data_IF_599829035600
#
_entry.id   IF_599829035600
#
_cell.length_a   1.000
_cell.length_b   1.000
_cell.length_c   1.000
_cell.angle_alpha   90.00
_cell.angle_beta   90.00
_cell.angle_gamma   90.00
#
_symmetry.space_group_name_H-M   'P 1'
#
loop_
_entity.id
_entity.type
_entity.pdbx_description
1 polymer ?
#
# COMPACT_ATOMS: atom_id res chain seq x y z
N UNK A 1 -2.48 13.21 -3.19
CA UNK A 1 -2.12 12.05 -3.67
C UNK A 1 -1.93 11.88 -5.19
N UNK A 2 -3.43 12.05 -6.13
CA UNK A 2 -3.73 11.50 -7.49
C UNK A 2 -2.83 13.05 -7.80
N UNK A 3 -3.23 14.43 -7.56
CA UNK A 3 -3.28 15.29 -8.21
C UNK A 3 -1.15 15.45 -8.34
N UNK A 4 -1.05 15.20 -7.05
CA UNK A 4 0.77 14.90 -7.19
C UNK A 4 1.46 13.99 -8.37
N UNK A 5 1.21 12.55 -8.13
CA UNK A 5 1.12 11.65 -9.06
C UNK A 5 0.91 12.03 -10.41
N UNK A 6 -0.15 12.75 -10.82
CA UNK A 6 -0.25 13.48 -12.47
C UNK A 6 0.46 14.43 -12.32
N UNK A 7 1.27 15.32 -11.83
CA UNK A 7 1.90 16.72 -12.41
C UNK A 7 3.23 15.76 -12.09
N UNK A 8 3.45 15.12 -12.02
CA UNK A 8 4.92 14.39 -11.95
C UNK A 8 5.21 13.50 -13.16
N UNK A 9 3.78 13.37 -14.10
CA UNK A 9 3.92 12.17 -15.15
C UNK A 9 3.50 10.55 -14.55
N UNK A 10 2.87 10.54 -13.10
CA UNK A 10 2.43 8.96 -12.82
C UNK A 10 1.30 8.70 -11.92
N UNK A 11 0.77 7.60 -11.60
CA UNK A 11 -0.37 7.49 -11.25
C UNK A 11 -0.35 6.89 -9.31
N UNK A 12 -1.02 6.63 -9.31
CA UNK A 12 -1.01 5.81 -7.76
C UNK A 12 -1.19 4.52 -8.13
N UNK A 13 -0.18 3.25 -7.38
CA UNK A 13 -0.53 2.09 -7.36
C UNK A 13 -2.11 1.56 -7.36
N UNK A 14 -2.43 0.44 -8.34
CA UNK A 14 -3.43 -0.51 -8.14
C UNK A 14 -3.29 -0.92 -6.59
N UNK A 15 -4.20 -1.38 -6.05
CA UNK A 15 -3.67 -2.28 -4.27
C UNK A 15 -2.93 -3.63 -4.66
N UNK A 16 -3.84 -4.56 -5.82
CA UNK A 16 -3.00 -5.26 -6.31
C UNK A 16 -1.10 -4.98 -6.24
N UNK A 17 -1.17 -4.29 -7.40
CA UNK A 17 0.21 -3.50 -7.73
C UNK A 17 1.30 -3.56 -6.41
N UNK A 18 -0.12 -3.13 -5.58
CA UNK A 18 1.27 -2.51 -4.21
C UNK A 18 1.29 -3.81 -3.39
N UNK A 19 0.49 -4.60 -3.09
CA UNK A 19 0.42 -6.23 -2.74
C UNK A 19 1.49 -7.18 -2.83
N UNK A 20 1.62 -6.87 -4.40
CA UNK A 20 2.64 -8.10 -4.94
C UNK A 20 3.97 -7.21 -4.67
N UNK A 21 4.36 -5.64 -5.08
CA UNK A 21 4.96 -5.27 -4.76
C UNK A 21 5.50 -5.35 -2.76
N UNK A 22 4.85 -5.09 -1.91
CA UNK A 22 5.03 -5.47 -0.62
C UNK A 22 6.07 -6.91 -0.45
N UNK A 23 5.15 -7.74 -0.95
CA UNK A 23 5.25 -9.46 -0.59
C UNK A 23 6.43 -9.82 -2.04
N UNK A 24 7.10 -9.31 -2.75
CA UNK A 24 8.05 -9.56 -3.38
C UNK A 24 8.05 -10.64 -4.23
N UNK A 25 6.39 -10.56 -4.82
CA UNK A 25 5.82 -11.32 -5.76
C UNK A 25 6.29 -12.95 -5.32
N UNK A 26 6.36 -12.79 -3.75
CA UNK A 26 6.09 -14.02 -2.97
C UNK A 26 4.70 -14.47 -2.17
N UNK A 27 4.44 -15.31 -1.30
CA UNK A 27 3.54 -15.40 -0.77
C UNK A 27 3.77 -14.89 0.67
N UNK A 28 4.48 -13.53 1.00
CA UNK A 28 4.68 -13.17 2.56
C UNK A 28 3.87 -12.55 3.16
N UNK A 29 3.78 -12.94 4.45
CA UNK A 29 2.65 -12.15 5.60
C UNK A 29 2.91 -10.82 5.96
N UNK A 30 4.61 -10.36 5.61
CA UNK A 30 5.35 -9.71 5.48
C UNK A 30 6.15 -9.04 5.02
N UNK A 31 6.86 -7.43 4.51
CA UNK A 31 7.47 -7.57 3.38
C UNK A 31 8.76 -8.11 3.61
N UNK A 32 9.24 -8.67 5.20
CA UNK A 32 10.54 -9.56 5.54
C UNK A 32 10.28 -10.76 5.78
N UNK A 33 9.34 -11.20 5.35
CA UNK A 33 9.15 -12.73 5.47
C UNK A 33 7.85 -13.10 6.28
N UNK A 34 8.26 -14.07 7.32
CA UNK A 34 6.97 -14.16 8.47
C UNK A 34 6.78 -13.64 9.44
N UNK A 35 7.64 -12.65 9.87
CA UNK A 35 7.92 -11.94 11.29
C UNK A 35 8.30 -10.33 10.46
N UNK A 36 7.83 -9.44 11.49
CA UNK A 36 8.65 -8.06 11.43
C UNK A 36 8.94 -7.22 12.79
N UNK A 37 9.98 -6.68 12.51
CA UNK A 37 10.54 -6.33 14.06
C UNK A 37 10.49 -4.64 14.00
N UNK A 38 10.82 -4.24 15.12
CA UNK A 38 10.79 -2.90 15.18
C UNK A 38 12.27 -1.98 14.13
N UNK A 39 13.07 -2.82 14.18
CA UNK A 39 14.08 -2.79 13.23
C UNK A 39 14.17 -2.71 11.87
N UNK A 40 12.90 -3.26 11.67
CA UNK A 40 12.65 -3.35 10.20
C UNK A 40 11.76 -2.78 9.37
N UNK A 41 10.57 -2.02 10.32
CA UNK A 41 9.90 -1.15 9.85
C UNK A 41 9.21 -0.06 10.95
N UNK A 42 8.70 1.19 10.98
CA UNK A 42 8.10 2.09 11.87
C UNK A 42 6.73 1.61 12.26
N UNK A 43 6.53 1.36 13.62
CA UNK A 43 4.98 0.60 13.91
C UNK A 43 4.99 0.40 15.23
N UNK A 44 3.90 0.80 16.44
CA UNK A 44 4.25 1.00 17.55
C UNK A 44 4.76 2.44 18.20
N UNK A 45 4.81 3.38 17.19
CA UNK A 45 5.88 4.65 17.82
C UNK A 45 4.64 6.30 17.39
N UNK A 46 6.05 6.91 17.89
CA UNK A 46 5.18 8.35 18.60
C UNK A 46 5.56 8.87 17.15
N UNK A 47 5.91 9.15 15.85
CA UNK A 47 5.73 9.81 14.52
C UNK A 47 6.19 9.24 13.27
N UNK A 48 6.19 9.27 12.49
CA UNK A 48 7.01 9.06 11.52
C UNK A 48 8.59 9.62 11.22
N UNK A 49 9.10 8.27 10.37
CA UNK A 49 10.40 8.53 10.76
C UNK A 49 11.27 8.74 8.84
N UNK A 50 12.14 9.58 8.53
CA UNK A 50 12.39 9.62 7.28
C UNK A 50 12.25 8.23 6.49
N UNK A 51 11.86 8.89 5.24
CA UNK A 51 11.65 6.97 4.00
C UNK A 51 13.47 6.66 3.97
N UNK A 52 13.18 5.40 4.03
CA UNK A 52 14.55 4.35 3.93
C UNK A 52 14.46 4.46 5.14
N UNK A 53 14.66 4.80 6.34
CA UNK A 53 15.19 4.86 7.46
C UNK A 53 15.32 2.97 8.02
N UNK A 54 14.39 2.34 7.12
CA UNK A 54 14.65 0.67 7.36
C UNK A 54 15.40 0.21 6.44
N UNK A 55 15.64 -1.45 6.33
CA UNK A 55 16.05 -1.92 5.06
C UNK A 55 14.69 -2.19 3.81
N UNK A 56 15.09 -2.10 2.63
CA UNK A 56 13.83 -2.43 1.77
C UNK A 56 13.71 -3.74 1.88
N UNK A 57 13.06 -4.31 0.92
CA UNK A 57 12.10 -5.60 0.70
C UNK A 57 12.96 -6.00 -0.50
N UNK A 58 13.27 -7.45 -0.98
CA UNK A 58 13.52 -7.96 -1.82
C UNK A 58 13.55 -7.12 -3.54
N UNK A 59 12.81 -6.55 -3.48
CA UNK A 59 12.36 -5.76 -4.70
C UNK A 59 13.08 -4.24 -4.25
N UNK A 60 13.56 -4.10 -3.55
CA UNK A 60 14.37 -2.78 -3.06
C UNK A 60 13.93 -1.46 -2.61
N UNK A 61 12.26 -1.86 -2.29
CA UNK A 61 11.50 -0.62 -1.67
C UNK A 61 11.28 -0.85 -0.71
N UNK A 62 11.30 0.25 -0.12
CA UNK A 62 11.21 0.87 1.14
C UNK A 62 10.11 0.99 2.22
N UNK A 63 9.89 0.66 3.10
CA UNK A 63 8.91 1.28 4.03
C UNK A 63 7.45 0.78 3.34
N UNK A 64 7.26 -0.27 3.05
CA UNK A 64 6.21 -1.19 2.50
C UNK A 64 5.20 -0.70 3.39
N UNK A 65 5.71 -1.38 4.62
CA UNK A 65 4.78 -1.30 5.44
C UNK A 65 5.20 -0.33 7.02
N UNK A 66 4.28 -0.02 7.59
CA UNK A 66 4.28 1.30 8.74
C UNK A 66 4.76 2.42 8.30
N UNK A 67 5.50 3.27 9.28
CA UNK A 67 5.28 4.61 8.89
C UNK A 67 4.24 5.86 8.41
N UNK A 68 3.47 5.04 7.16
CA UNK A 68 2.28 6.01 6.87
C UNK A 68 1.50 4.86 6.35
N UNK A 69 0.02 4.88 5.75
CA UNK A 69 -1.02 4.36 5.63
C UNK A 69 -0.56 4.92 3.82
N UNK A 70 -0.69 4.12 2.52
CA UNK A 70 -0.42 4.43 1.41
C UNK A 70 -1.68 4.14 0.57
N UNK A 71 -2.60 5.61 -0.04
CA UNK A 71 -3.41 5.61 -0.69
C UNK A 71 -3.23 4.70 -1.66
N UNK A 72 -4.25 4.04 -2.59
CA UNK A 72 -4.21 2.89 -3.85
C UNK A 72 -5.23 4.10 -4.71
N UNK A 73 -5.12 3.52 -5.84
CA UNK A 73 -5.81 4.22 -6.66
C UNK A 73 -7.73 3.47 -7.06
N UNK A 74 -7.40 2.27 -6.32
CA UNK A 74 -8.97 1.46 -5.45
C UNK A 74 -10.20 1.91 -5.03
N UNK A 75 -11.11 2.15 -5.70
CA UNK A 75 -11.96 2.11 -4.53
C UNK A 75 -12.24 0.81 -3.67
N UNK A 76 -12.67 0.80 -2.96
CA UNK A 76 -12.78 -0.26 -1.52
C UNK A 76 -14.25 -0.75 -1.56
N UNK A 77 -14.00 -2.26 -2.17
CA UNK A 77 -15.40 -2.83 -1.47
C UNK A 77 -15.00 -4.00 -0.50
N UNK A 78 -15.60 -4.32 0.16
CA UNK A 78 -15.59 -5.61 1.04
C UNK A 78 -15.44 -6.82 0.38
N UNK A 79 -16.17 -7.06 -0.34
CA UNK A 79 -16.04 -8.57 -1.45
C UNK A 79 -15.35 -8.00 -2.47
N UNK A 80 -14.82 -7.48 -3.15
CA UNK A 80 -14.22 -7.26 -4.36
C UNK A 80 -13.50 -8.36 -4.34
N UNK A 81 -12.37 -9.14 -3.56
CA UNK A 81 -12.00 -10.23 -4.00
C UNK A 81 -13.07 -11.74 -4.18
N UNK A 82 -13.79 -11.65 -4.04
CA UNK A 82 -14.86 -12.91 -4.76
C UNK A 82 -15.11 -12.15 -6.05
N UNK A 83 -15.25 -11.28 -6.43
CA UNK A 83 -15.76 -10.79 -7.52
C UNK A 83 -14.86 -10.75 -8.46
N UNK A 84 -13.85 -10.20 -8.27
CA UNK A 84 -12.49 -9.94 -9.07
C UNK A 84 -11.41 -11.51 -9.35
N UNK A 85 -11.72 -12.68 -8.57
CA UNK A 85 -11.54 -13.71 -9.07
C UNK A 85 -12.13 -14.26 -10.60
N UNK A 86 -13.58 -13.72 -11.21
CA UNK A 86 -13.59 -13.27 -12.17
C UNK A 86 -13.00 -12.61 -13.84
N UNK A 87 -12.03 -12.08 -12.59
CA UNK A 87 -11.45 -11.17 -13.73
C UNK A 87 -9.86 -11.08 -13.09
N UNK A 88 -9.08 -11.84 -13.33
CA UNK A 88 -8.06 -11.92 -11.85
C UNK A 88 -6.83 -10.91 -13.04
N UNK A 89 -7.03 -10.17 -14.00
CA UNK A 89 -6.23 -9.87 -14.84
C UNK A 89 -6.08 -8.16 -14.65
N UNK A 90 -4.57 -7.59 -14.03
CA UNK A 90 -4.80 -6.66 -13.75
C UNK A 90 -6.02 -5.74 -13.14
N UNK A 91 -6.30 -6.09 -11.40
CA UNK A 91 -7.39 -5.76 -11.22
C UNK A 91 -7.50 -3.82 -10.54
N UNK A 92 -8.59 -3.36 -10.78
CA UNK A 92 -8.44 -1.86 -11.17
C UNK A 92 -9.92 -1.50 -9.75
N UNK A 93 -9.82 -2.53 -9.35
CA UNK A 93 -11.15 -2.51 -8.24
C UNK A 93 -12.55 -1.90 -8.80
N UNK A 94 -13.66 -1.48 -8.08
CA UNK A 94 -14.62 -1.65 -8.91
C UNK A 94 -15.27 -0.21 -9.11
N UNK A 95 -15.78 0.23 -9.93
CA UNK A 95 -15.67 1.34 -11.25
C UNK A 95 -16.28 2.91 -10.25
N UNK A 96 -17.07 2.32 -8.98
CA UNK A 96 -17.39 3.53 -7.94
C UNK A 96 -17.38 3.29 -6.62
N UNK A 97 -16.84 3.94 -5.47
CA UNK A 97 -17.09 3.53 -4.20
C UNK A 97 -17.16 4.52 -3.17
N UNK A 98 -17.62 4.55 -2.00
CA UNK A 98 -17.03 5.95 -1.07
C UNK A 98 -15.69 5.57 -0.67
N UNK A 99 -15.23 4.76 -0.69
CA UNK A 99 -13.90 4.90 0.36
C UNK A 99 -12.63 4.47 -0.64
N UNK A 100 -11.81 4.58 -0.74
CA UNK A 100 -10.24 4.51 -1.50
C UNK A 100 -9.62 3.53 -0.14
N UNK A 101 -9.25 3.14 -1.34
CA UNK A 101 -8.03 1.80 -0.21
C UNK A 101 -6.76 2.50 0.21
N UNK A 102 -6.49 1.93 1.21
CA UNK A 102 -5.04 2.28 2.19
C UNK A 102 -4.56 1.21 2.09
N UNK A 103 -3.10 1.10 2.43
CA UNK A 103 -2.55 -0.20 2.68
C UNK A 103 -1.18 0.45 2.98
N UNK A 104 -0.56 -1.00 3.67
CA UNK A 104 0.89 -1.21 4.71
C UNK A 104 0.94 -0.62 6.11
N UNK A 105 -0.35 0.22 6.74
CA UNK A 105 -0.20 0.43 7.99
C UNK A 105 0.38 1.79 8.41
N UNK A 106 0.60 2.00 9.34
CA UNK A 106 1.17 2.99 9.96
C UNK A 106 2.23 3.30 11.40
N UNK A 107 2.67 4.66 11.48
CA UNK A 107 3.69 4.59 12.37
C UNK A 107 2.85 4.09 14.01
N UNK A 108 1.28 4.71 13.94
CA UNK A 108 0.98 3.59 15.37
C UNK A 108 0.03 2.50 15.28
N UNK A 109 0.26 2.18 13.75
CA UNK A 109 -0.44 0.48 13.71
C UNK A 109 0.33 -0.80 14.88
N UNK A 110 -0.32 -1.79 14.89
CA UNK A 110 0.07 -2.67 15.52
C UNK A 110 0.49 -4.22 14.12
N UNK A 111 0.82 -4.66 14.54
CA UNK A 111 1.93 -5.69 13.81
C UNK A 111 0.64 -6.88 12.44
N UNK A 112 -0.23 -6.73 13.00
CA UNK A 112 -1.57 -7.17 12.40
C UNK A 112 -2.21 -6.35 11.27
N UNK A 113 -1.63 -5.05 11.25
CA UNK A 113 -2.10 -3.80 9.98
C UNK A 113 -0.84 -3.58 9.02
N UNK A 114 0.03 -4.43 9.59
CA UNK A 114 1.20 -4.49 8.88
C UNK A 114 1.28 -5.64 7.86
N UNK A 115 0.45 -6.77 7.83
CA UNK A 115 0.49 -7.76 6.95
C UNK A 115 0.32 -7.23 5.49
N UNK A 116 1.38 -8.02 4.31
CA UNK A 116 1.23 -7.26 2.85
C UNK A 116 -0.75 -7.26 2.72
N UNK A 117 -1.42 -8.44 3.12
CA UNK A 117 -2.87 -8.84 2.66
C UNK A 117 -3.39 -7.89 3.24
N UNK A 118 -3.28 -7.14 4.26
CA UNK A 118 -3.99 -6.35 5.16
C UNK A 118 -4.05 -4.83 4.35
N UNK A 119 -5.53 -4.84 4.52
CA UNK A 119 -6.86 -3.77 3.53
C UNK A 119 -7.15 -3.05 4.44
N UNK A 120 -6.88 -1.60 4.49
CA UNK A 120 -7.66 -0.48 5.02
C UNK A 120 -8.27 0.35 4.10
N UNK A 121 -9.12 1.13 4.77
CA UNK A 121 -9.51 2.21 3.77
C UNK A 121 -10.61 3.76 4.52
N UNK A 122 -10.83 4.43 3.69
CA UNK A 122 -10.83 5.78 4.24
C UNK A 122 -11.68 6.35 2.99
N UNK A 123 -12.26 7.68 3.62
CA UNK A 123 -13.29 8.82 2.16
C UNK A 123 -11.87 10.10 1.95
N UNK A 124 -11.47 9.55 0.46
CA UNK A 124 -10.78 10.17 -0.38
C UNK A 124 -10.27 11.52 0.08
N UNK A 125 -11.61 12.25 0.77
CA UNK A 125 -11.11 13.80 1.37
C UNK A 125 -10.96 13.69 2.24
N UNK A 126 -10.42 12.73 3.13
CA UNK A 126 -9.52 12.57 4.38
C UNK A 126 -8.14 13.12 4.53
N UNK A 127 -7.51 13.89 5.51
CA UNK A 127 -6.73 13.90 5.84
C UNK A 127 -6.35 13.88 6.52
N UNK A 128 -4.92 12.89 6.94
CA UNK A 128 -4.63 12.46 8.28
C UNK A 128 -3.09 12.62 8.26
N UNK A 129 -2.32 13.13 9.73
CA UNK A 129 -0.59 12.46 10.12
C UNK A 129 -0.40 11.54 9.95
N UNK A 130 -1.34 10.45 9.74
CA UNK A 130 -0.89 8.55 9.51
C UNK A 130 -1.07 8.15 7.94
N UNK A 131 -1.26 9.12 6.73
CA UNK A 131 -1.90 8.65 5.61
C UNK A 131 -0.97 9.14 4.71
N UNK A 132 -0.11 9.20 3.91
CA UNK A 132 0.74 9.07 2.44
C UNK A 132 0.09 8.57 1.35
N UNK A 133 0.84 8.21 0.62
CA UNK A 133 1.07 7.46 -0.92
C UNK A 133 2.72 7.58 -1.65
N UNK A 134 2.57 6.13 -2.25
CA UNK A 134 3.73 5.98 -3.15
C UNK A 134 3.19 6.34 -4.98
N UNK A 135 3.85 6.51 -5.62
CA UNK A 135 3.69 6.90 -7.35
C UNK A 135 3.79 5.86 -7.79
N UNK A 136 3.52 4.85 -8.96
CA UNK A 136 3.54 3.76 -9.57
C UNK A 136 3.44 4.86 -11.28
N UNK A 137 4.41 4.01 -11.88
CA UNK A 137 4.18 4.05 -13.94
C UNK A 137 3.87 2.71 -14.66
N UNK A 138 2.72 2.69 -15.28
CA UNK A 138 3.16 1.35 -16.43
C UNK A 138 4.57 1.69 -16.89
N UNK A 139 4.62 0.41 -17.47
CA UNK A 139 6.34 0.27 -17.73
C UNK A 139 5.72 0.24 -19.34
N UNK A 140 7.14 0.99 -20.03
CA UNK A 140 6.79 1.50 -21.89
C UNK A 140 6.92 -0.27 -22.45
N UNK A 141 5.76 -0.35 -23.38
CA UNK A 141 6.46 -1.66 -23.87
C UNK A 141 7.52 -1.37 -24.77
N UNK A 142 8.23 -2.44 -25.23
CA UNK A 142 9.42 -2.21 -26.02
C UNK A 142 8.36 -2.32 -27.66
#
# INVERSE_FOLDING_TARGET
>A
AIAYAKWIGKRLPTEAEWEVAASCCEELIYPTGAGIERTQANFFSADTTPVKSYPPNKLGLYDMVGNVYEWCQDWYDYNYYETAMQRPDNPKGPLQGVYRVLRGGCWKSLKDDLRCAHRHRNNPGIVNRTYGFRCAADVEAE
#
